data_IF_141118604554
#
_entry.id   IF_141118604554
#
_cell.length_a   1.000
_cell.length_b   1.000
_cell.length_c   1.000
_cell.angle_alpha   90.00
_cell.angle_beta   90.00
_cell.angle_gamma   90.00
#
_symmetry.space_group_name_H-M   'P 1'
#
loop_
_entity.id
_entity.type
_entity.pdbx_description
1 polymer ?
#
# COMPACT_ATOMS: atom_id res chain seq x y z
N UNK A 1 -13.03 0.79 -9.34
CA UNK A 1 -12.28 0.95 -8.04
C UNK A 1 -13.26 0.14 -6.57
N UNK A 2 -12.98 -0.66 -6.50
CA UNK A 2 -13.88 -1.49 -5.42
C UNK A 2 -14.12 -1.26 -4.07
N UNK A 3 -14.99 -1.17 -3.13
CA UNK A 3 -15.13 -0.67 -1.81
C UNK A 3 -13.62 -0.68 -1.36
N UNK A 4 -13.25 -2.28 -1.23
CA UNK A 4 -11.80 -2.67 -0.65
C UNK A 4 -10.65 -1.80 -0.86
N UNK A 5 -10.86 -1.76 -2.46
CA UNK A 5 -9.19 -0.55 -2.73
C UNK A 5 -9.63 0.59 -2.28
N UNK A 6 -10.90 1.08 -2.53
CA UNK A 6 -10.80 2.99 -1.22
C UNK A 6 -10.29 2.68 -0.05
N UNK A 7 -11.06 1.69 0.58
CA UNK A 7 -10.71 1.20 2.25
C UNK A 7 -9.06 1.21 2.19
N UNK A 8 -8.22 0.53 1.64
CA UNK A 8 -7.13 0.51 1.47
C UNK A 8 -6.16 1.72 1.28
N UNK A 9 -6.88 2.58 0.23
CA UNK A 9 -6.41 3.75 -0.11
C UNK A 9 -6.22 5.02 1.09
N UNK A 10 -7.78 4.77 1.74
CA UNK A 10 -7.35 5.58 2.89
C UNK A 10 -6.81 5.26 4.06
N UNK A 11 -6.43 4.08 4.30
CA UNK A 11 -5.50 3.14 5.24
C UNK A 11 -3.76 3.71 4.89
N UNK A 12 -3.74 3.08 3.74
CA UNK A 12 -2.55 4.60 2.75
C UNK A 12 -2.32 5.77 3.59
N UNK A 13 -3.28 6.25 3.12
CA UNK A 13 -3.09 7.64 3.66
C UNK A 13 -3.18 7.82 4.85
N UNK A 14 -3.81 7.46 5.55
CA UNK A 14 -3.59 7.21 7.19
C UNK A 14 -1.99 7.45 7.80
N UNK A 15 -1.92 6.30 6.66
CA UNK A 15 -0.49 5.57 7.65
C UNK A 15 0.26 6.97 6.97
N UNK A 16 0.53 7.21 5.84
CA UNK A 16 1.48 8.63 5.37
C UNK A 16 0.86 9.82 6.40
N UNK A 17 -0.11 10.08 6.33
CA UNK A 17 0.01 11.56 6.92
C UNK A 17 0.55 11.16 8.86
N UNK A 18 0.36 10.09 9.37
CA UNK A 18 0.53 9.61 10.78
C UNK A 18 2.24 9.78 10.60
N UNK A 19 2.83 8.92 9.51
CA UNK A 19 4.23 8.72 9.74
C UNK A 19 5.09 9.23 8.56
N UNK A 20 4.42 9.49 7.87
CA UNK A 20 5.60 9.98 6.69
C UNK A 20 4.97 11.30 5.98
N UNK A 21 4.94 12.04 7.25
CA UNK A 21 4.64 13.29 6.93
C UNK A 21 3.40 14.00 5.54
N UNK A 22 2.76 13.06 5.45
CA UNK A 22 1.51 12.74 4.22
C UNK A 22 1.69 12.35 2.95
N UNK A 23 3.10 12.00 3.06
CA UNK A 23 3.93 11.44 1.48
C UNK A 23 3.33 10.30 1.30
N UNK A 24 2.60 9.91 0.26
CA UNK A 24 2.26 9.08 -0.63
C UNK A 24 2.01 8.82 -2.32
N UNK A 25 2.75 8.07 -3.35
CA UNK A 25 2.28 7.47 -4.23
C UNK A 25 1.64 6.44 -4.81
N UNK A 26 0.38 6.41 -5.42
CA UNK A 26 0.05 5.12 -6.06
C UNK A 26 0.17 5.50 -7.83
N UNK A 27 0.93 4.70 -8.37
CA UNK A 27 0.95 4.74 -9.51
C UNK A 27 0.43 3.43 -10.60
N UNK A 28 -0.58 3.59 -11.83
CA UNK A 28 -0.70 2.54 -12.41
C UNK A 28 0.42 2.62 -13.76
N UNK A 29 0.75 1.39 -14.08
CA UNK A 29 1.72 0.87 -15.17
C UNK A 29 0.70 0.35 -15.87
N UNK A 30 0.90 0.10 -17.22
CA UNK A 30 0.35 -0.86 -18.18
C UNK A 30 0.06 -2.64 -17.24
N UNK A 31 1.15 -2.66 -17.06
CA UNK A 31 1.27 -4.35 -16.57
C UNK A 31 1.03 -4.46 -14.63
N UNK A 32 1.09 -3.39 -14.16
CA UNK A 32 1.03 -3.97 -12.64
C UNK A 32 0.49 -2.32 -12.12
N UNK A 33 1.17 -1.95 -10.84
CA UNK A 33 0.64 -1.17 -9.99
C UNK A 33 2.14 -0.58 -8.95
N UNK A 34 2.07 0.68 -8.49
CA UNK A 34 2.99 0.36 -6.89
C UNK A 34 2.43 1.80 -6.38
N UNK A 35 3.01 1.36 -5.28
CA UNK A 35 2.95 2.41 -3.99
C UNK A 35 4.12 2.60 -3.52
N UNK A 36 3.85 4.11 -2.97
CA UNK A 36 4.80 4.44 -2.15
C UNK A 36 4.46 5.41 -0.84
N UNK A 37 5.38 5.33 -0.05
CA UNK A 37 5.24 6.65 1.14
C UNK A 37 6.77 7.33 0.89
N UNK A 38 7.68 7.26 -0.50
CA UNK A 38 8.03 8.52 -0.77
C UNK A 38 7.64 8.88 -1.99
N UNK A 39 8.17 10.38 -2.54
CA UNK A 39 8.21 10.91 -3.80
C UNK A 39 9.04 10.40 -4.26
N UNK A 40 8.98 9.94 -5.55
CA UNK A 40 10.04 9.51 -6.41
C UNK A 40 10.71 10.63 -6.97
N UNK A 41 11.72 11.32 -6.68
CA UNK A 41 12.47 12.82 -7.64
C UNK A 41 12.92 11.94 -8.83
N UNK A 42 13.62 10.65 -8.72
CA UNK A 42 14.37 10.29 -10.18
C UNK A 42 14.03 8.52 -10.35
N UNK A 43 14.41 8.26 -11.21
CA UNK A 43 14.13 7.31 -11.72
C UNK A 43 14.65 5.67 -10.97
N UNK A 44 15.63 5.55 -10.11
CA UNK A 44 16.25 5.00 -9.30
C UNK A 44 15.08 4.76 -7.90
N UNK A 45 14.15 6.20 -7.42
CA UNK A 45 13.25 5.55 -6.62
C UNK A 45 12.44 4.81 -7.21
N UNK A 46 12.01 5.33 -8.57
CA UNK A 46 10.83 3.89 -8.61
C UNK A 46 10.98 2.26 -8.01
N UNK A 47 12.29 2.17 -8.01
CA UNK A 47 13.14 0.53 -7.57
C UNK A 47 12.27 0.77 -6.32
N UNK A 48 11.89 1.50 -5.01
CA UNK A 48 12.16 1.34 -3.91
C UNK A 48 10.17 1.21 -3.68
N UNK A 49 9.57 1.11 -4.66
CA UNK A 49 7.98 1.32 -5.20
C UNK A 49 7.96 -0.33 -4.72
N UNK A 50 6.40 -0.59 -3.49
CA UNK A 50 5.96 -1.79 -3.68
C UNK A 50 5.16 -2.04 -4.91
N UNK A 51 5.31 -3.26 -5.68
CA UNK A 51 4.49 -3.61 -6.62
C UNK A 51 3.73 -4.68 -7.12
N UNK A 52 2.52 -4.47 -7.57
CA UNK A 52 1.36 -5.81 -7.08
C UNK A 52 0.64 -5.83 -8.67
N UNK A 53 0.38 -7.06 -8.93
CA UNK A 53 -0.43 -6.60 -10.44
C UNK A 53 -1.78 -6.18 -10.21
N UNK A 54 -2.39 -5.67 -9.23
CA UNK A 54 -3.22 -5.46 -8.35
C UNK A 54 -3.43 -4.32 -7.73
N UNK A 55 -4.04 -3.07 -7.74
CA UNK A 55 -3.98 -1.85 -6.45
C UNK A 55 -3.79 -2.40 -5.11
N UNK A 56 -4.51 -3.64 -4.55
CA UNK A 56 -5.02 -3.75 -3.42
C UNK A 56 -3.69 -4.66 -3.31
N UNK A 57 -3.38 -5.21 -3.90
CA UNK A 57 -1.70 -6.26 -3.77
C UNK A 57 -0.64 -5.17 -3.62
N UNK A 58 -0.36 -4.33 -5.04
CA UNK A 58 0.44 -2.81 -4.13
C UNK A 58 0.44 -2.12 -2.94
N UNK A 59 -0.94 -1.67 -2.61
CA UNK A 59 -0.84 -1.10 -1.25
C UNK A 59 -0.68 -2.28 -0.48
N UNK A 60 -1.55 -3.40 -0.11
CA UNK A 60 -1.17 -3.84 1.39
C UNK A 60 0.07 -4.57 1.59
N UNK A 61 0.78 -4.50 0.52
CA UNK A 61 2.58 -5.14 0.04
C UNK A 61 3.11 -3.93 1.32
N UNK A 62 2.88 -2.86 0.44
CA UNK A 62 3.34 -1.48 1.39
C UNK A 62 3.23 -1.08 2.71
N UNK A 63 1.69 -1.65 3.12
CA UNK A 63 1.56 -1.34 4.69
C UNK A 63 2.17 -2.28 5.62
N UNK A 64 2.09 -3.46 4.61
CA UNK A 64 2.86 -4.72 5.84
C UNK A 64 3.75 -4.51 5.72
N UNK A 65 5.16 -4.11 4.64
CA UNK A 65 6.60 -3.67 4.78
C UNK A 65 6.95 -2.64 5.47
N UNK A 66 6.09 -1.31 5.65
CA UNK A 66 5.81 -0.34 6.33
C UNK A 66 6.07 -0.95 8.06
N UNK A 67 4.76 -1.14 7.99
CA UNK A 67 4.55 -1.79 9.42
C UNK A 67 5.63 -2.04 9.87
N UNK A 68 6.54 -2.86 9.96
CA UNK A 68 7.71 -3.68 10.25
C UNK A 68 8.75 -2.79 11.13
N UNK A 69 8.16 -1.25 10.55
CA UNK A 69 9.44 0.03 10.68
C UNK A 69 8.14 1.06 11.71
N UNK A 70 7.30 1.13 11.59
CA UNK A 70 6.43 2.42 12.51
C UNK A 70 5.68 1.33 13.79
N UNK A 71 5.63 0.30 13.60
CA UNK A 71 4.64 -0.53 14.14
C UNK A 71 3.76 0.06 15.43
N UNK A 72 2.63 0.59 14.16
CA UNK A 72 1.82 0.91 14.33
C UNK A 72 0.61 0.30 14.66
N UNK A 73 -0.09 -0.88 15.48
CA UNK A 73 -0.61 -1.58 15.63
C UNK A 73 -2.25 -1.29 15.27
N UNK A 74 -2.29 0.00 15.33
CA UNK A 74 -4.09 0.36 14.71
C UNK A 74 -4.17 0.05 13.55
N UNK A 75 -2.90 0.34 12.87
CA UNK A 75 -3.05 -0.13 11.15
C UNK A 75 -2.99 -1.33 10.91
N UNK A 76 -2.19 -2.20 11.47
CA UNK A 76 -2.27 -3.61 11.11
C UNK A 76 -3.79 -4.24 11.29
N UNK A 77 -4.23 -3.71 12.81
CA UNK A 77 -5.34 -4.02 12.82
C UNK A 77 -6.75 -3.68 11.94
N UNK A 78 -6.57 -2.52 11.51
CA UNK A 78 -7.52 -2.51 10.38
C UNK A 78 -7.10 -2.37 8.99
N UNK A 79 -5.61 -3.16 8.66
CA UNK A 79 -5.68 -3.75 7.49
C UNK A 79 -5.97 -5.68 7.43
N UNK A 80 -6.11 -5.33 8.70
CA UNK A 80 -6.18 -6.97 8.89
C UNK A 80 -8.04 -7.51 9.02
N UNK A 81 -8.68 -6.50 9.39
CA UNK A 81 -10.08 -6.14 9.15
C UNK A 81 -10.58 -5.93 7.86
N UNK A 82 -9.64 -5.47 7.10
CA UNK A 82 -9.95 -5.10 5.81
C UNK A 82 -9.94 -6.62 4.69
N UNK A 83 -9.10 -7.10 5.42
CA UNK A 83 -8.58 -8.84 5.00
C UNK A 83 -9.58 -9.70 5.28
N UNK A 84 -9.96 -9.62 6.79
CA UNK A 84 -11.35 -10.53 6.89
C UNK A 84 -12.49 -10.21 6.46
N UNK A 85 -12.73 -8.92 6.09
CA UNK A 85 -14.15 -8.64 4.93
C UNK A 85 -14.04 -8.82 3.69
N UNK A 86 -12.96 -9.21 3.05
CA UNK A 86 -12.96 -8.82 1.45
C UNK A 86 -12.43 -10.24 0.53
N UNK A 87 -11.02 -10.91 1.84
CA UNK A 87 -10.90 -11.99 1.96
C UNK A 87 -8.90 -11.54 1.28
N UNK A 88 -8.32 -11.74 1.34
CA UNK A 88 -6.88 -11.81 1.28
C UNK A 88 -6.25 -11.41 -0.07
N UNK A 89 -6.06 -10.17 -0.67
CA UNK A 89 -5.39 -9.44 -1.96
C UNK A 89 -4.35 -10.81 -2.39
N UNK A 90 -5.31 -11.31 -3.62
CA UNK A 90 -4.26 -12.38 -4.35
C UNK A 90 -2.88 -11.71 -4.70
N UNK A 91 -1.80 -12.45 -3.81
CA UNK A 91 -1.14 -11.92 -4.11
C UNK A 91 -0.12 -13.15 -5.19
N UNK A 92 -0.50 -12.47 -6.28
CA UNK A 92 -0.04 -13.35 -8.15
C UNK A 92 1.38 -13.25 -7.58
N UNK A 93 1.83 -14.37 -7.26
CA UNK A 93 2.97 -14.82 -7.23
C UNK A 93 3.62 -14.79 -8.84
N UNK A 94 4.80 -13.74 -9.52
CA UNK A 94 5.44 -13.63 -10.95
C UNK A 94 5.88 -15.60 -11.06
#
# INVERSE_FOLDING_TARGET
MTRMEVELIELFEEMARKHFSGHFTIMRFSTNWRASFVTPAEYENFSESYVGLTLAHAVTTALRAKYLIVRDDTINQKLDAIGGLYGEPQIASK
#
